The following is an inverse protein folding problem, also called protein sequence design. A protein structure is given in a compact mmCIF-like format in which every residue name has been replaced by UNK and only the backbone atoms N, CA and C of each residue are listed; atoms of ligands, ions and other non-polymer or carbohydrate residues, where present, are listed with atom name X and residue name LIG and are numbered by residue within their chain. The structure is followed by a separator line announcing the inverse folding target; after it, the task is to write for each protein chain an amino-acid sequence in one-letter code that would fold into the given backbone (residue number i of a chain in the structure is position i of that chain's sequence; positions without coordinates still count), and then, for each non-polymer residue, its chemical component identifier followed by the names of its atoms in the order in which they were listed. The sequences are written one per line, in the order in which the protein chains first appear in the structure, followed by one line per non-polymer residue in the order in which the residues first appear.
data_IF_389507956418
#
_entry.id   IF_389507956418
#
_cell.length_a   1.000
_cell.length_b   1.000
_cell.length_c   1.000
_cell.angle_alpha   90.00
_cell.angle_beta   90.00
_cell.angle_gamma   90.00
#
_symmetry.space_group_name_H-M   'P 1'
#
loop_
_entity.id
_entity.type
_entity.pdbx_description
1 polymer ?
#
# COMPACT_ATOMS: atom_id res chain seq x y z
N UNK A 1 -15.73 0.03 -40.47
CA UNK A 1 -15.26 -0.79 -39.68
C UNK A 1 -14.68 -0.37 -38.29
N UNK A 2 -14.76 0.87 -37.78
CA UNK A 2 -14.14 0.87 -36.59
C UNK A 2 -15.02 1.19 -35.57
N UNK A 3 -16.46 0.80 -35.88
CA UNK A 3 -17.43 0.95 -34.42
C UNK A 3 -17.12 -0.12 -33.31
N UNK A 4 -16.98 -1.53 -33.75
CA UNK A 4 -16.32 -2.33 -32.85
C UNK A 4 -15.49 -2.52 -32.34
N UNK A 5 -14.21 -1.81 -32.29
CA UNK A 5 -13.09 -1.49 -31.93
C UNK A 5 -13.27 -0.68 -30.67
N UNK A 6 -14.36 0.57 -30.75
CA UNK A 6 -14.53 1.20 -29.42
C UNK A 6 -15.20 0.72 -28.16
N UNK A 7 -16.34 0.05 -28.65
CA UNK A 7 -17.18 -1.38 -27.33
C UNK A 7 -15.92 -2.33 -26.60
N UNK A 8 -15.61 -2.46 -27.47
CA UNK A 8 -13.88 -3.55 -27.16
C UNK A 8 -13.03 -2.99 -25.78
N UNK A 9 -12.47 -1.89 -26.18
CA UNK A 9 -11.80 -1.09 -24.93
C UNK A 9 -12.57 -0.12 -24.29
N UNK A 10 -13.44 -0.42 -24.20
CA UNK A 10 -15.09 0.19 -22.75
C UNK A 10 -14.87 -1.15 -22.32
N UNK A 11 -15.27 -2.39 -22.53
CA UNK A 11 -15.04 -3.07 -21.29
C UNK A 11 -13.80 -3.36 -21.02
N UNK A 12 -12.32 -3.62 -21.66
CA UNK A 12 -11.26 -3.30 -21.07
C UNK A 12 -11.07 -2.62 -19.66
N UNK A 13 -11.64 -1.20 -20.18
CA UNK A 13 -11.16 -0.31 -18.92
C UNK A 13 -12.27 -0.37 -17.90
N UNK A 14 -13.47 -1.07 -17.93
CA UNK A 14 -14.44 -1.11 -16.74
C UNK A 14 -14.06 -2.56 -16.34
N UNK A 15 -13.04 -3.72 -16.97
CA UNK A 15 -12.99 -4.84 -16.27
C UNK A 15 -11.57 -4.53 -15.18
N UNK A 16 -10.92 -3.57 -16.01
CA UNK A 16 -9.81 -2.94 -14.79
C UNK A 16 -10.13 -2.58 -13.22
N UNK A 17 -11.06 -2.24 -13.88
CA UNK A 17 -11.63 -1.43 -11.81
C UNK A 17 -12.19 -2.48 -10.97
N UNK A 18 -12.73 -3.44 -11.28
CA UNK A 18 -13.12 -4.36 -11.17
C UNK A 18 -12.65 -5.45 -9.89
N UNK A 19 -11.36 -5.38 -10.12
CA UNK A 19 -10.17 -6.08 -10.00
C UNK A 19 -9.85 -5.63 -8.04
N UNK A 20 -9.92 -4.64 -7.70
CA UNK A 20 -9.94 -4.38 -6.37
C UNK A 20 -10.98 -4.46 -5.47
N UNK A 21 -11.69 -5.48 -5.50
CA UNK A 21 -12.57 -6.35 -4.80
C UNK A 21 -12.30 -5.65 -3.48
N UNK A 22 -12.58 -5.39 -2.25
CA UNK A 22 -12.74 -4.92 -1.29
C UNK A 22 -12.60 -5.82 -0.49
N UNK A 23 -11.39 -6.15 0.36
CA UNK A 23 -10.91 -6.43 1.55
C UNK A 23 -10.22 -5.98 2.23
N UNK A 24 -10.63 -5.87 3.74
CA UNK A 24 -9.52 -4.84 4.83
C UNK A 24 -8.39 -6.04 4.71
N UNK A 25 -7.55 -5.84 3.86
CA UNK A 25 -6.60 -6.61 3.72
C UNK A 25 -5.35 -5.43 4.10
N UNK A 26 -5.44 -5.40 5.79
CA UNK A 26 -4.49 -5.00 6.17
C UNK A 26 -3.18 -5.32 5.88
N UNK A 27 -2.25 -4.47 4.98
CA UNK A 27 -1.00 -5.70 5.39
C UNK A 27 -0.47 -4.23 6.57
N UNK A 28 -0.27 -4.61 7.59
CA UNK A 28 -0.23 -4.47 8.68
C UNK A 28 0.59 -5.51 9.39
N UNK A 29 1.78 -5.30 8.65
CA UNK A 29 3.73 -5.85 8.98
C UNK A 29 3.86 -5.34 10.47
N UNK A 30 2.74 -5.61 11.46
CA UNK A 30 2.85 -5.52 13.39
C UNK A 30 4.35 -5.93 14.00
N UNK A 31 4.42 -6.67 12.83
CA UNK A 31 6.08 -7.40 12.50
C UNK A 31 6.67 -6.16 13.18
N UNK A 32 7.92 -6.24 14.14
CA UNK A 32 9.27 -5.01 14.31
C UNK A 32 9.51 -5.16 12.77
N UNK A 33 9.78 -4.24 12.16
CA UNK A 33 11.17 -3.94 11.43
C UNK A 33 12.19 -3.92 12.01
N UNK A 34 12.83 -5.16 11.17
CA UNK A 34 14.01 -5.71 11.63
C UNK A 34 14.81 -5.81 10.59
N UNK A 35 16.18 -5.28 10.40
CA UNK A 35 17.35 -5.49 9.23
C UNK A 35 17.43 -6.82 9.08
N UNK A 36 17.40 -8.06 9.77
CA UNK A 36 17.21 -9.32 10.01
C UNK A 36 15.95 -9.83 9.34
N UNK A 37 14.90 -8.97 9.46
CA UNK A 37 13.97 -9.42 8.48
C UNK A 37 14.02 -9.38 7.42
N UNK A 38 13.84 -10.92 5.88
CA UNK A 38 14.01 -10.52 4.43
C UNK A 38 12.83 -10.05 4.42
N UNK A 39 12.81 -9.39 3.35
CA UNK A 39 11.50 -8.75 2.45
C UNK A 39 10.35 -9.76 2.32
N UNK A 40 9.76 -9.14 2.77
CA UNK A 40 8.07 -9.75 2.85
C UNK A 40 7.52 -10.01 0.89
N UNK A 41 6.56 -11.21 1.19
CA UNK A 41 6.23 -11.53 0.24
C UNK A 41 4.86 -11.26 -0.21
N UNK A 42 4.14 -10.34 -1.43
CA UNK A 42 2.87 -10.41 -1.48
C UNK A 42 2.27 -10.81 -2.52
N UNK A 43 1.25 -11.68 -2.61
CA UNK A 43 0.80 -12.93 -3.04
C UNK A 43 -0.61 -12.40 -3.55
N UNK A 44 -0.87 -12.63 -4.47
CA UNK A 44 -2.14 -11.83 -5.20
C UNK A 44 -3.41 -13.70 -4.84
N UNK A 45 -3.92 -13.08 -3.77
CA UNK A 45 -5.40 -13.43 -3.68
C UNK A 45 -6.13 -12.61 -2.42
N UNK A 46 -7.52 -12.74 -2.69
CA UNK A 46 -8.47 -12.14 -1.67
C UNK A 46 -8.49 -12.82 -0.37
N UNK A 47 -8.28 -13.91 0.04
CA UNK A 47 -8.60 -14.43 1.26
C UNK A 47 -7.69 -15.67 1.88
N UNK A 48 -7.06 -16.17 1.10
CA UNK A 48 -6.09 -17.68 1.15
C UNK A 48 -5.33 -17.43 0.06
N UNK A 49 -4.16 -16.22 0.50
CA UNK A 49 -3.03 -16.79 -0.18
C UNK A 49 -2.04 -17.61 0.56
N UNK A 50 -1.28 -18.59 -0.43
CA UNK A 50 -0.36 -19.51 -0.19
C UNK A 50 0.94 -18.98 -0.77
N UNK A 51 1.81 -19.81 -0.48
CA UNK A 51 3.52 -19.17 -0.92
C UNK A 51 2.92 -19.87 -2.48
N UNK A 52 2.27 -20.66 -3.03
CA UNK A 52 2.20 -20.97 -4.14
C UNK A 52 1.27 -20.16 -5.33
N UNK A 53 0.35 -19.32 -4.47
CA UNK A 53 -0.27 -18.28 -4.82
C UNK A 53 0.86 -17.49 -5.89
N UNK A 54 -0.06 -16.69 -6.99
CA UNK A 54 0.85 -15.96 -8.00
C UNK A 54 1.38 -14.56 -7.57
N UNK A 55 2.86 -14.49 -7.18
CA UNK A 55 3.55 -13.04 -6.30
C UNK A 55 3.38 -12.12 -7.27
N UNK A 56 2.74 -11.25 -6.89
CA UNK A 56 2.12 -9.98 -7.28
C UNK A 56 3.31 -8.45 -6.75
N UNK A 57 4.27 -9.20 -5.38
CA UNK A 57 5.01 -8.07 -5.39
C UNK A 57 5.76 -8.71 -3.79
N UNK A 58 6.98 -7.86 -3.93
CA UNK A 58 7.93 -8.30 -2.52
C UNK A 58 8.57 -6.49 -1.92
N UNK A 59 9.04 -6.64 -0.95
CA UNK A 59 9.24 -5.30 -0.35
C UNK A 59 10.90 -5.88 -0.30
N UNK A 60 11.25 -4.59 0.11
CA UNK A 60 13.28 -4.56 0.32
C UNK A 60 13.22 -5.66 1.75
N UNK A 61 14.34 -5.96 2.01
CA UNK A 61 14.92 -6.30 3.17
C UNK A 61 14.66 -4.80 4.13
N UNK A 62 14.51 -4.83 5.14
CA UNK A 62 13.90 -3.78 6.32
C UNK A 62 13.08 -2.60 5.66
N UNK A 63 12.28 -3.19 4.50
CA UNK A 63 11.13 -2.04 4.33
C UNK A 63 9.97 -2.79 4.76
N UNK A 64 9.13 -1.99 5.52
CA UNK A 64 8.09 -2.29 5.91
C UNK A 64 6.86 -1.37 4.97
N UNK A 65 6.11 -1.83 4.21
CA UNK A 65 4.76 -1.17 3.74
C UNK A 65 3.55 -1.86 4.59
N UNK A 66 2.78 -0.23 4.62
CA UNK A 66 1.08 -0.84 5.48
C UNK A 66 0.10 -0.35 4.47
N UNK A 67 -0.72 -0.63 4.31
CA UNK A 67 -2.21 -0.68 3.66
C UNK A 67 -3.10 -0.91 4.22
N UNK A 68 -3.90 0.44 4.28
CA UNK A 68 -5.05 0.19 4.74
C UNK A 68 -6.27 0.37 3.31
N UNK A 69 -7.03 -0.41 3.16
CA UNK A 69 -8.00 -0.74 2.00
C UNK A 69 -9.75 -0.46 2.54
N UNK A 70 -10.42 -0.11 1.73
CA UNK A 70 -11.89 -0.58 1.98
C UNK A 70 -12.42 -0.26 0.79
N UNK A 71 -13.95 -0.62 0.40
CA UNK A 71 -14.12 -0.85 -0.93
C UNK A 71 -14.11 1.00 -1.00
N UNK A 72 -14.00 1.92 -0.73
CA UNK A 72 -14.50 3.80 -0.81
C UNK A 72 -12.82 4.20 -1.02
N UNK A 73 -11.40 3.47 -0.64
CA UNK A 73 -10.47 3.85 -0.85
C UNK A 73 -9.21 3.49 -0.20
N UNK A 74 -8.07 3.34 -0.14
CA UNK A 74 -6.87 3.62 0.60
C UNK A 74 -6.19 4.46 1.15
N UNK A 75 -5.32 3.92 2.07
CA UNK A 75 -4.22 4.93 2.85
C UNK A 75 -2.95 3.61 2.16
N UNK A 76 -2.10 4.31 2.38
CA UNK A 76 -0.81 3.59 2.32
C UNK A 76 0.45 4.46 3.37
N UNK A 77 1.16 3.61 3.80
CA UNK A 77 2.31 4.16 4.61
C UNK A 77 3.62 3.03 4.04
N UNK A 78 4.82 3.48 4.01
CA UNK A 78 6.44 3.12 4.14
C UNK A 78 7.29 3.56 4.64
N UNK A 79 7.89 3.03 5.38
CA UNK A 79 9.40 3.16 6.30
C UNK A 79 10.14 2.09 5.95
N UNK A 80 11.90 2.72 5.89
CA UNK A 80 12.95 1.76 5.50
C UNK A 80 13.24 1.70 7.71
N UNK A 81 14.01 0.34 7.84
CA UNK A 81 14.45 0.42 9.36
C UNK A 81 15.11 1.18 9.31
N UNK A 82 16.33 1.24 8.54
CA UNK A 82 17.43 3.03 8.66
C UNK A 82 17.19 3.64 8.27
N UNK A 83 16.17 3.98 7.39
CA UNK A 83 15.10 5.19 7.21
C UNK A 83 15.18 6.39 7.77
N UNK A 84 15.28 7.68 8.11
CA UNK A 84 14.67 8.71 9.04
C UNK A 84 13.21 9.46 8.37
N UNK A 85 13.10 9.10 7.44
CA UNK A 85 11.53 9.02 7.33
C UNK A 85 10.73 8.16 6.96
N UNK A 86 9.51 8.85 6.87
CA UNK A 86 8.20 7.44 6.75
C UNK A 86 7.71 8.53 5.60
N UNK A 87 7.12 7.51 4.71
CA UNK A 87 6.62 8.17 3.74
C UNK A 87 4.85 8.08 3.37
N UNK A 88 3.67 7.96 3.03
CA UNK A 88 2.25 8.03 3.16
C UNK A 88 1.52 8.66 1.99
N UNK A 89 0.24 8.33 1.28
CA UNK A 89 -0.38 8.57 0.85
C UNK A 89 -1.84 8.32 0.66
N UNK A 90 -2.91 8.62 -0.20
CA UNK A 90 -3.71 7.74 0.25
C UNK A 90 -4.67 8.03 -1.24
N UNK A 91 -5.64 7.48 -1.31
CA UNK A 91 -6.72 7.16 -2.43
C UNK A 91 -7.15 9.11 -2.89
N UNK A 92 -6.99 10.20 -1.63
CA UNK A 92 -8.09 11.17 -2.07
C UNK A 92 -6.51 12.20 -2.27
N UNK A 93 -5.70 11.52 -2.39
CA UNK A 93 -4.57 12.22 -2.23
C UNK A 93 -3.48 12.77 -3.49
N UNK A 94 -3.49 14.45 -3.91
CA UNK A 94 -2.53 14.84 -4.91
C UNK A 94 -1.07 14.91 -4.32
N UNK A 95 -0.92 14.26 -3.23
CA UNK A 95 0.35 14.58 -2.94
C UNK A 95 1.38 13.19 -2.14
N UNK A 96 2.58 13.41 -1.70
CA UNK A 96 3.11 12.47 -0.95
C UNK A 96 3.68 13.12 0.19
N UNK A 97 2.90 12.78 1.57
CA UNK A 97 3.56 13.34 2.86
C UNK A 97 4.47 12.52 3.38
N UNK A 98 5.63 12.90 3.73
CA UNK A 98 7.02 12.69 5.07
C UNK A 98 6.39 12.90 6.25
N UNK A 99 7.24 12.28 7.31
CA UNK A 99 7.51 12.53 8.70
C UNK A 99 8.53 11.99 9.14
N UNK A 100 9.44 12.87 10.06
CA UNK A 100 10.41 12.51 10.52
C UNK A 100 10.70 11.20 11.51
N UNK A 101 11.32 10.30 11.76
CA UNK A 101 11.31 9.14 12.56
C UNK A 101 12.43 8.99 12.68
N UNK A 102 12.71 9.57 13.12
CA UNK A 102 14.73 9.74 13.78
C UNK A 102 14.51 9.19 14.81
N UNK A 103 13.72 9.45 16.30
CA UNK A 103 13.51 9.26 17.05
C UNK A 103 13.24 7.77 17.12
N UNK A 104 12.24 7.29 16.02
CA UNK A 104 11.65 6.02 16.54
C UNK A 104 11.89 4.79 15.12
N UNK A 105 13.57 5.54 14.80
CA UNK A 105 13.63 3.95 13.71
C UNK A 105 14.07 3.07 14.27
N UNK A 106 13.59 1.94 13.02
CA UNK A 106 13.35 1.11 13.33
C UNK A 106 12.24 0.41 14.18
N UNK A 107 11.81 1.56 14.06
CA UNK A 107 9.97 1.06 14.43
C UNK A 107 9.11 1.51 13.54
N UNK A 108 8.02 0.71 13.25
CA UNK A 108 7.27 1.35 12.07
C UNK A 108 6.74 2.36 12.35
N UNK A 109 6.10 3.41 11.99
CA UNK A 109 5.14 4.71 12.11
C UNK A 109 4.13 3.74 11.75
N UNK A 110 3.14 3.80 12.88
CA UNK A 110 1.91 3.10 12.80
C UNK A 110 1.27 3.07 12.04
N UNK A 111 0.59 2.12 10.87
CA UNK A 111 0.44 2.40 9.81
C UNK A 111 -1.19 2.98 9.23
N UNK A 112 -1.51 3.44 7.95
CA UNK A 112 -2.29 4.12 7.88
C UNK A 112 -3.61 3.69 8.28
N UNK A 113 -4.40 4.70 9.50
CA UNK A 113 -5.52 4.21 10.30
C UNK A 113 -7.11 4.89 9.13
N UNK A 114 -6.79 5.33 8.03
CA UNK A 114 -7.95 5.84 7.45
C UNK A 114 -7.28 5.94 6.15
N UNK A 115 -8.88 6.02 4.92
CA UNK A 115 -8.25 6.00 3.87
C UNK A 115 -8.25 7.26 3.25
N UNK A 116 -8.33 8.58 4.37
CA UNK A 116 -8.23 9.71 3.20
C UNK A 116 -6.96 10.91 3.74
N UNK A 117 -6.74 12.20 3.45
CA UNK A 117 -5.63 12.96 3.66
C UNK A 117 -5.54 13.32 5.30
N UNK A 118 -6.50 13.22 5.93
CA UNK A 118 -6.84 14.02 7.04
C UNK A 118 -5.93 13.15 8.43
N UNK A 119 -5.08 11.79 8.13
CA UNK A 119 -4.32 10.86 8.97
C UNK A 119 -2.79 11.88 8.58
N UNK A 120 -2.52 12.56 7.48
CA UNK A 120 -1.32 13.04 7.47
C UNK A 120 -1.33 14.01 7.67
N UNK A 121 -2.32 14.85 8.52
CA UNK A 121 -2.21 16.39 8.99
C UNK A 121 -0.50 16.91 9.76
N UNK A 122 -0.12 15.75 10.75
CA UNK A 122 1.10 16.15 11.14
C UNK A 122 2.49 15.62 10.44
N UNK A 123 1.98 15.18 8.89
CA UNK A 123 3.46 15.25 8.25
C UNK A 123 3.28 16.46 7.22
N UNK A 124 4.53 16.51 6.31
CA UNK A 124 5.18 17.55 5.50
C UNK A 124 4.62 17.11 3.89
N UNK A 125 3.95 17.78 3.60
CA UNK A 125 3.85 17.48 2.21
C UNK A 125 5.04 17.43 1.25
N UNK A 126 5.57 16.72 0.26
CA UNK A 126 6.22 16.63 -0.47
C UNK A 126 6.23 17.22 -1.82
#
# INVERSE_FOLDING_TARGET
MLKKISTLTAFALLLASAAFASGTAGLATGDAMTSASGGKSLYGDKTTAATTTALIGKSSTGAAVAVFSTALGYGLTTQHVNGTKAFGTSHDSTAIYSIDVTATKGTFKLGPGAIGTAQFSAWATM
#
